data_IF_338347559248
#
_entry.id   IF_338347559248
#
_cell.length_a   1.000
_cell.length_b   1.000
_cell.length_c   1.000
_cell.angle_alpha   90.00
_cell.angle_beta   90.00
_cell.angle_gamma   90.00
#
_symmetry.space_group_name_H-M   'P 1'
#
loop_
_entity.id
_entity.type
_entity.pdbx_description
1 polymer ?
#
# COMPACT_ATOMS: atom_id res chain seq x y z
N UNK A 1 -6.09 -4.30 20.04
CA UNK A 1 -5.14 -5.11 19.12
C UNK A 1 -4.58 -4.07 18.21
N UNK A 2 -5.45 -2.78 17.77
CA UNK A 2 -4.84 -1.82 17.00
C UNK A 2 -3.59 -1.17 17.54
N UNK A 3 -3.41 -0.66 18.59
CA UNK A 3 -1.63 -0.13 18.96
C UNK A 3 -0.68 -1.07 18.67
N UNK A 4 -1.05 -2.08 18.68
CA UNK A 4 0.46 -3.51 18.29
C UNK A 4 0.41 -3.38 16.77
N UNK A 5 -0.55 -3.14 15.73
CA UNK A 5 -0.65 -2.77 14.54
C UNK A 5 0.61 -1.49 14.10
N UNK A 6 -0.07 -0.26 14.84
CA UNK A 6 0.13 1.08 14.57
C UNK A 6 1.17 1.21 14.77
N UNK A 7 2.12 0.59 15.94
CA UNK A 7 3.31 0.29 16.41
C UNK A 7 4.20 -0.56 15.13
N UNK A 8 4.18 -1.43 15.07
CA UNK A 8 4.83 -2.24 13.92
C UNK A 8 4.92 -1.77 12.44
N UNK A 9 3.53 -0.56 11.97
CA UNK A 9 3.45 0.00 10.68
C UNK A 9 4.44 1.56 11.14
N UNK A 10 4.92 1.89 12.83
CA UNK A 10 5.52 2.98 12.54
C UNK A 10 7.30 2.12 12.67
N UNK A 11 7.61 1.47 13.72
CA UNK A 11 8.50 1.18 13.30
C UNK A 11 9.28 0.20 12.19
N UNK A 12 8.16 0.07 10.91
CA UNK A 12 8.41 -0.31 9.44
C UNK A 12 8.86 0.93 8.69
N UNK A 13 8.06 1.75 8.76
CA UNK A 13 8.32 3.14 8.70
C UNK A 13 9.86 4.15 8.91
N UNK A 14 10.16 3.64 10.14
CA UNK A 14 11.01 4.75 10.92
C UNK A 14 12.34 3.51 9.96
N UNK A 15 12.46 2.20 10.17
CA UNK A 15 13.17 0.80 9.62
C UNK A 15 14.03 1.59 8.23
N UNK A 16 12.53 1.59 7.45
CA UNK A 16 12.89 1.56 5.77
C UNK A 16 13.34 3.25 5.75
N UNK A 17 13.46 3.99 6.51
CA UNK A 17 13.83 5.58 6.15
C UNK A 17 15.32 5.40 6.95
N UNK A 18 15.46 4.71 7.28
CA UNK A 18 16.49 5.01 8.32
C UNK A 18 17.61 3.83 7.16
N UNK A 19 16.92 2.87 6.66
CA UNK A 19 17.79 2.07 5.54
C UNK A 19 18.07 2.85 4.71
N UNK A 20 17.13 3.41 3.77
CA UNK A 20 17.26 4.57 2.71
C UNK A 20 18.24 5.30 3.18
N UNK A 21 18.29 5.96 4.09
CA UNK A 21 19.50 7.16 4.64
C UNK A 21 21.11 6.57 4.95
N UNK A 22 20.66 5.50 5.62
CA UNK A 22 22.46 5.06 6.09
C UNK A 22 22.95 4.25 5.16
N UNK A 23 21.91 3.42 4.62
CA UNK A 23 22.44 2.13 3.90
C UNK A 23 21.79 2.26 1.94
N UNK A 24 21.79 2.85 1.59
CA UNK A 24 21.14 3.11 0.45
C UNK A 24 21.00 1.78 -1.15
N UNK A 25 22.34 1.66 -0.73
CA UNK A 25 22.79 -0.08 -1.65
C UNK A 25 22.18 -1.00 -0.95
N UNK A 26 21.30 -1.15 0.20
CA UNK A 26 20.67 -2.22 0.70
C UNK A 26 19.35 -2.24 0.58
N UNK A 27 18.78 -0.96 0.77
CA UNK A 27 17.60 -0.17 0.35
C UNK A 27 16.97 -0.44 -1.11
N UNK A 28 18.24 0.24 -2.06
CA UNK A 28 17.73 -0.57 -3.82
C UNK A 28 17.60 -2.08 -3.58
N UNK A 29 17.90 -2.87 -2.89
CA UNK A 29 18.27 -4.26 -3.31
C UNK A 29 16.85 -4.73 -2.66
N UNK A 30 16.35 -4.22 -1.61
CA UNK A 30 15.13 -3.98 -1.01
C UNK A 30 13.69 -3.62 -1.72
N UNK A 31 13.87 -2.88 -2.83
CA UNK A 31 12.86 -1.78 -3.15
C UNK A 31 11.87 -2.70 -4.16
N UNK A 32 12.97 -3.82 -5.05
CA UNK A 32 11.81 -4.67 -5.91
C UNK A 32 11.02 -5.65 -4.94
N UNK A 33 11.86 -6.23 -3.92
CA UNK A 33 10.85 -7.16 -3.37
C UNK A 33 9.81 -6.39 -2.65
N UNK A 34 10.10 -5.53 -2.20
CA UNK A 34 8.68 -4.57 -1.14
C UNK A 34 7.56 -4.17 -2.32
N UNK A 35 8.24 -3.76 -3.60
CA UNK A 35 7.27 -3.32 -4.79
C UNK A 35 6.62 -4.74 -5.02
N UNK A 36 7.00 -5.44 -5.69
CA UNK A 36 6.37 -6.79 -6.03
C UNK A 36 5.58 -7.67 -5.37
N UNK A 37 6.18 -7.21 -3.62
CA UNK A 37 4.93 -7.74 -2.30
C UNK A 37 3.95 -6.84 -2.66
N UNK A 38 3.82 -5.68 -2.54
CA UNK A 38 3.01 -4.88 -2.59
C UNK A 38 1.96 -4.96 -3.76
N UNK A 39 2.44 -5.12 -5.08
CA UNK A 39 1.93 -5.39 -6.08
C UNK A 39 0.86 -6.62 -6.04
N UNK A 40 1.49 -7.47 -5.61
CA UNK A 40 0.49 -8.55 -5.54
C UNK A 40 -0.45 -8.73 -4.47
N UNK A 41 0.29 -8.29 -3.35
CA UNK A 41 -0.76 -7.89 -2.25
C UNK A 41 -2.29 -7.25 -2.79
N UNK A 42 -1.55 -5.74 -3.70
CA UNK A 42 -2.90 -5.20 -4.28
C UNK A 42 -3.52 -6.06 -5.40
N UNK A 43 -3.34 -7.06 -6.20
CA UNK A 43 -3.83 -7.46 -7.26
C UNK A 43 -4.80 -8.55 -6.78
N UNK A 44 -4.64 -9.26 -5.44
CA UNK A 44 -4.95 -10.13 -4.82
C UNK A 44 -6.41 -9.86 -3.93
N UNK A 45 -6.30 -8.58 -3.52
CA UNK A 45 -7.19 -8.42 -2.78
C UNK A 45 -8.26 -7.17 -4.04
N UNK A 46 -7.75 -6.94 -5.18
CA UNK A 46 -8.76 -6.30 -6.71
C UNK A 46 -9.85 -7.72 -7.08
N UNK A 47 -8.62 -9.10 -6.84
CA UNK A 47 -9.60 -10.34 -7.42
C UNK A 47 -10.22 -9.78 -6.89
N UNK A 48 -10.29 -10.19 -4.99
CA UNK A 48 -11.08 -10.64 -4.20
C UNK A 48 -12.44 -9.60 -4.26
N UNK A 49 -11.86 -8.46 -4.53
CA UNK A 49 -13.52 -7.39 -4.39
C UNK A 49 -13.84 -8.09 -5.80
N UNK A 50 -13.29 -8.07 -6.88
CA UNK A 50 -14.16 -8.39 -8.33
C UNK A 50 -15.01 -10.01 -8.06
N UNK A 51 -14.30 -10.72 -7.39
CA UNK A 51 -14.88 -12.43 -7.05
C UNK A 51 -16.38 -11.89 -6.47
N UNK A 52 -16.22 -11.37 -4.81
CA UNK A 52 -16.96 -10.73 -4.32
C UNK A 52 -18.45 -10.07 -5.53
N UNK A 53 -18.17 -9.23 -6.47
CA UNK A 53 -19.00 -8.57 -7.13
C UNK A 53 -19.42 -9.55 -7.97
N UNK A 54 -18.93 -10.62 -8.64
CA UNK A 54 -19.34 -11.36 -9.48
C UNK A 54 -20.00 -12.51 -8.91
N UNK A 55 -19.88 -12.78 -7.18
CA UNK A 55 -20.87 -13.86 -6.87
C UNK A 55 -22.03 -13.24 -6.77
N UNK A 56 -22.56 -12.07 -6.40
CA UNK A 56 -23.20 -11.52 -5.96
C UNK A 56 -24.24 -11.13 -7.13
N UNK A 57 -23.99 -10.61 -8.67
CA UNK A 57 -24.22 -10.47 -9.64
C UNK A 57 -24.98 -12.32 -10.04
N UNK A 58 -24.00 -13.53 -10.03
CA UNK A 58 -24.48 -14.18 -10.01
C UNK A 58 -25.87 -15.47 -9.22
N UNK A 59 -25.55 -14.63 -8.01
CA UNK A 59 -26.42 -14.91 -7.07
C UNK A 59 -27.63 -14.56 -7.17
N UNK A 60 -28.09 -13.36 -7.79
CA UNK A 60 -29.17 -12.33 -7.83
C UNK A 60 -30.14 -12.65 -8.28
N UNK A 61 -29.89 -13.82 -9.13
CA UNK A 61 -31.32 -14.49 -9.86
C UNK A 61 -32.24 -15.45 -8.72
N UNK A 62 -31.40 -15.98 -7.88
CA UNK A 62 -31.87 -16.67 -6.28
C UNK A 62 -31.99 -16.28 -5.50
N UNK A 63 -32.02 -15.08 -5.13
CA UNK A 63 -32.14 -14.26 -3.86
C UNK A 63 -33.69 -13.37 -4.12
N UNK A 64 -34.34 -13.63 -3.29
CA UNK A 64 -35.77 -13.22 -3.42
C UNK A 64 -35.30 -11.56 -3.47
N UNK A 65 -36.69 -10.72 -3.79
CA UNK A 65 -36.45 -9.17 -4.30
C UNK A 65 -36.36 -8.62 -3.27
N UNK A 66 -37.27 -8.69 -2.01
CA UNK A 66 -36.94 -8.61 -0.55
C UNK A 66 -36.04 -8.10 -0.03
N UNK A 67 -35.30 -9.35 -0.22
CA UNK A 67 -33.90 -9.73 0.56
C UNK A 67 -32.63 -9.36 0.37
N UNK A 68 -32.83 -8.64 -1.10
CA UNK A 68 -31.62 -8.17 -1.90
C UNK A 68 -30.81 -6.96 -1.83
N UNK A 69 -31.27 -6.48 -0.57
CA UNK A 69 -31.16 -5.24 0.16
C UNK A 69 -30.18 -5.22 1.08
N UNK A 70 -30.84 -6.56 1.56
CA UNK A 70 -29.96 -7.17 3.04
C UNK A 70 -28.48 -7.86 2.42
N UNK A 71 -28.50 -8.51 1.19
CA UNK A 71 -27.41 -9.74 0.80
C UNK A 71 -26.41 -8.49 0.31
N UNK A 72 -26.93 -7.60 -0.29
CA UNK A 72 -25.86 -6.14 -0.69
C UNK A 72 -24.82 -5.50 0.49
N UNK A 73 -25.83 -5.05 1.46
CA UNK A 73 -25.58 -4.37 2.74
C UNK A 73 -24.30 -5.11 3.40
N UNK A 74 -24.51 -6.80 4.13
CA UNK A 74 -23.84 -7.65 3.90
C UNK A 74 -22.26 -7.81 2.88
N UNK A 75 -22.78 -7.53 2.15
CA UNK A 75 -21.75 -8.23 0.36
C UNK A 75 -20.67 -6.66 0.86
N UNK A 76 -20.88 -5.66 0.97
CA UNK A 76 -20.42 -4.31 1.17
C UNK A 76 -19.62 -4.35 2.69
N UNK A 77 -19.77 -4.84 3.38
CA UNK A 77 -19.02 -5.06 4.30
C UNK A 77 -17.60 -6.29 4.64
N UNK A 78 -17.68 -7.27 3.61
CA UNK A 78 -16.52 -8.14 3.11
C UNK A 78 -15.85 -7.24 2.17
N UNK A 79 -16.41 -5.86 0.94
CA UNK A 79 -16.08 -5.87 0.14
C UNK A 79 -14.71 -4.96 0.60
N UNK A 80 -13.50 -4.77 -0.21
CA UNK A 80 -12.51 -3.46 0.34
C UNK A 80 -12.76 -2.27 -0.38
N UNK A 81 -13.32 -0.64 0.53
CA UNK A 81 -13.46 0.28 -0.37
C UNK A 81 -12.12 0.38 -0.94
N UNK A 82 -12.56 0.69 -2.50
CA UNK A 82 -11.54 0.79 -3.49
C UNK A 82 -10.75 2.29 -3.29
N UNK A 83 -11.43 3.93 -3.04
CA UNK A 83 -10.74 4.41 -3.19
C UNK A 83 -9.82 4.45 -1.69
N UNK A 84 -9.54 4.37 -0.50
CA UNK A 84 -8.89 3.91 0.53
C UNK A 84 -7.51 3.12 0.13
N UNK A 85 -7.98 1.98 -0.62
CA UNK A 85 -6.96 0.80 -1.45
C UNK A 85 -6.16 1.27 -1.91
N UNK A 86 -6.55 2.00 -3.03
CA UNK A 86 -6.06 2.94 -4.38
C UNK A 86 -5.09 3.73 -3.41
N UNK A 87 -5.53 4.54 -2.78
CA UNK A 87 -4.94 5.63 -2.29
C UNK A 87 -3.79 5.38 -0.76
N UNK A 88 -3.81 4.29 -0.21
CA UNK A 88 -2.99 3.50 0.72
C UNK A 88 -1.48 3.03 -0.78
N UNK A 89 -1.99 2.18 -1.55
CA UNK A 89 -1.12 1.86 -2.58
C UNK A 89 -0.52 2.57 -3.18
N UNK A 90 -1.29 4.25 -3.83
CA UNK A 90 -0.12 5.36 -4.16
C UNK A 90 0.88 5.55 -2.98
N UNK A 91 -0.23 5.73 -1.99
CA UNK A 91 0.82 6.68 -0.87
C UNK A 91 2.27 5.85 -1.00
N UNK A 92 1.97 4.41 -0.72
CA UNK A 92 3.08 3.88 -0.35
C UNK A 92 3.88 3.46 -1.24
N UNK A 93 3.67 3.40 -2.75
CA UNK A 93 4.24 3.83 -3.84
C UNK A 93 5.27 4.89 -4.05
N UNK A 94 4.10 6.35 -3.94
CA UNK A 94 5.54 7.73 -4.14
C UNK A 94 5.99 7.50 -2.70
N UNK A 95 5.90 6.99 -1.49
CA UNK A 95 7.00 7.07 -0.77
C UNK A 95 8.46 6.23 -0.50
N UNK A 96 8.13 4.86 -1.05
CA UNK A 96 9.21 4.03 -1.41
C UNK A 96 10.16 4.67 -2.81
N UNK A 97 9.23 5.33 -3.81
CA UNK A 97 10.33 6.32 -4.76
C UNK A 97 10.76 7.35 -4.17
N UNK A 98 10.19 8.26 -3.31
CA UNK A 98 11.39 9.13 -2.71
C UNK A 98 12.09 8.82 -1.71
N UNK A 99 12.03 7.39 -1.08
CA UNK A 99 13.59 6.87 -0.21
C UNK A 99 14.70 6.51 -1.25
N UNK A 100 14.03 5.97 -2.52
CA UNK A 100 15.03 5.81 -3.55
C UNK A 100 16.02 7.09 -3.97
N UNK A 101 15.13 8.38 -4.29
CA UNK A 101 15.93 9.30 -4.64
C UNK A 101 16.49 10.00 -3.17
N UNK A 102 15.86 10.21 -1.72
CA UNK A 102 16.74 10.54 -0.85
C UNK A 102 17.84 10.90 -0.75
N UNK A 103 18.43 9.94 -0.82
CA UNK A 103 20.36 9.79 -0.81
C UNK A 103 21.03 10.41 -1.80
N UNK A 104 20.53 10.12 -3.22
CA UNK A 104 20.63 11.70 -4.31
C UNK A 104 20.60 13.18 -3.51
N UNK A 105 19.52 13.36 -2.94
CA UNK A 105 19.33 14.49 -2.63
C UNK A 105 20.43 15.36 -1.68
N UNK A 106 20.42 14.18 -0.49
CA UNK A 106 21.26 15.12 0.41
C UNK A 106 22.93 14.90 0.13
N UNK A 107 23.62 14.26 -1.02
CA UNK A 107 24.93 14.17 -1.59
C UNK A 107 24.77 15.49 -2.14
N UNK A 108 23.53 16.21 -2.99
CA UNK A 108 23.56 17.97 -4.07
C UNK A 108 23.94 18.82 -2.80
N UNK A 109 23.33 18.47 -2.02
CA UNK A 109 23.56 19.64 -0.52
C UNK A 109 24.54 19.68 0.20
N UNK A 110 25.35 18.44 0.49
CA UNK A 110 27.11 18.43 1.13
C UNK A 110 28.20 19.05 0.18
N UNK A 111 27.21 18.74 -1.52
CA UNK A 111 28.56 19.45 -2.45
C UNK A 111 28.33 20.80 -2.38
N UNK A 112 26.91 21.48 -1.98
CA UNK A 112 26.70 23.12 -2.32
C UNK A 112 27.37 23.80 -1.03
N UNK A 113 27.78 22.88 0.42
CA UNK A 113 28.15 23.48 1.59
C UNK A 113 29.40 23.75 1.17
N UNK A 114 30.10 22.97 0.36
CA UNK A 114 32.03 22.65 0.32
C UNK A 114 32.14 24.23 -0.74
N UNK A 115 30.98 24.79 -1.68
CA UNK A 115 31.54 25.79 -2.44
C UNK A 115 30.65 27.03 -2.15
N UNK A 116 30.11 27.16 -0.96
CA UNK A 116 30.12 28.42 -0.38
C UNK A 116 31.68 29.12 0.09
N UNK A 117 32.19 30.44 -0.91
CA UNK A 117 33.15 30.83 -0.16
C UNK A 117 32.97 31.27 1.35
#
# INVERSE_FOLDING_TARGET
>A
MDIFIYILIAIAIVGLTYLAYKRPEKYEQLFNPLYIFIFITYISLSIWNTAMMRALIALNEFIKKDELGAAKAMLETWQIPWIPLHTIVWFLFVYLLFLSFLPRMLRKEKTKKTKKP
#
